data_IF_914960234132
#
_entry.id   IF_914960234132
#
_cell.length_a   1.000
_cell.length_b   1.000
_cell.length_c   1.000
_cell.angle_alpha   90.00
_cell.angle_beta   90.00
_cell.angle_gamma   90.00
#
_symmetry.space_group_name_H-M   'P 1'
#
loop_
_entity.id
_entity.type
_entity.pdbx_description
1 polymer ?
#
# COMPACT_ATOMS: atom_id res chain seq x y z
N UNK A 1 1.11 13.05 -2.32
CA UNK A 1 1.24 11.17 -3.18
C UNK A 1 2.82 11.72 -4.22
N UNK A 2 3.66 13.03 -3.52
CA UNK A 2 5.04 13.58 -4.82
C UNK A 2 5.35 12.37 -5.97
N UNK A 3 5.95 11.05 -5.64
CA UNK A 3 6.84 10.34 -6.57
C UNK A 3 5.16 9.48 -7.27
N UNK A 4 4.26 9.44 -6.98
CA UNK A 4 3.19 8.62 -7.31
C UNK A 4 2.75 9.46 -8.95
N UNK A 5 2.99 10.75 -8.36
CA UNK A 5 2.39 12.00 -9.48
C UNK A 5 3.13 11.81 -10.46
N UNK A 6 4.74 12.19 -10.33
CA UNK A 6 5.26 12.23 -11.42
C UNK A 6 5.54 11.32 -12.27
N UNK A 7 5.46 9.74 -11.51
CA UNK A 7 5.46 8.34 -12.76
C UNK A 7 4.47 8.67 -13.45
N UNK A 8 3.05 9.07 -13.15
CA UNK A 8 1.62 8.92 -13.71
C UNK A 8 2.19 10.32 -14.67
N UNK A 9 2.37 11.38 -14.58
CA UNK A 9 3.07 12.36 -15.61
C UNK A 9 4.25 11.73 -16.62
N UNK A 10 5.02 11.14 -15.73
CA UNK A 10 6.02 10.67 -16.94
C UNK A 10 5.45 9.55 -18.01
N UNK A 11 4.86 8.61 -17.65
CA UNK A 11 3.62 7.76 -18.49
C UNK A 11 2.86 8.24 -19.53
N UNK A 12 1.88 9.28 -18.89
CA UNK A 12 1.14 10.70 -19.75
C UNK A 12 1.99 11.40 -20.89
N UNK A 13 3.08 11.56 -20.43
CA UNK A 13 4.27 12.50 -21.35
C UNK A 13 4.77 11.23 -22.76
N UNK A 14 4.72 9.92 -22.23
CA UNK A 14 5.11 9.27 -22.85
C UNK A 14 4.27 8.56 -23.99
N UNK A 15 3.33 8.42 -23.46
CA UNK A 15 1.76 7.95 -24.41
C UNK A 15 1.53 9.16 -25.22
N UNK A 16 1.34 10.33 -24.94
CA UNK A 16 1.36 11.27 -26.17
C UNK A 16 2.35 11.71 -26.70
N UNK A 17 3.05 11.26 -26.26
CA UNK A 17 4.53 11.51 -27.61
C UNK A 17 5.24 13.04 -27.26
N UNK A 18 5.21 13.03 -25.65
CA UNK A 18 5.27 14.98 -25.35
C UNK A 18 6.82 14.60 -24.96
N UNK A 19 7.30 15.66 -24.87
CA UNK A 19 8.42 15.81 -24.08
C UNK A 19 8.61 15.58 -22.56
N UNK A 20 9.01 15.01 -21.54
CA UNK A 20 9.00 14.77 -20.07
C UNK A 20 9.71 16.03 -19.24
N UNK A 21 8.58 16.73 -18.88
CA UNK A 21 9.26 17.57 -17.54
C UNK A 21 9.93 17.06 -16.28
N UNK A 22 10.01 15.75 -16.87
CA UNK A 22 10.70 15.58 -15.64
C UNK A 22 12.30 14.69 -15.91
N UNK A 23 13.42 14.96 -15.65
CA UNK A 23 14.65 14.78 -15.86
C UNK A 23 15.04 12.99 -15.72
N UNK A 24 15.23 11.98 -16.27
CA UNK A 24 15.53 10.76 -16.28
C UNK A 24 15.68 10.01 -15.01
N UNK A 25 16.77 10.95 -14.28
CA UNK A 25 17.74 10.96 -13.04
C UNK A 25 15.87 11.36 -11.76
N UNK A 26 15.09 11.94 -12.08
CA UNK A 26 14.44 12.20 -11.31
C UNK A 26 13.19 10.96 -10.91
N UNK A 27 13.01 10.40 -12.37
CA UNK A 27 12.19 9.14 -12.41
C UNK A 27 12.49 7.69 -11.78
N UNK A 28 14.14 7.66 -12.12
CA UNK A 28 14.75 6.59 -10.92
C UNK A 28 14.79 6.67 -9.89
N UNK A 29 15.07 7.86 -9.45
CA UNK A 29 14.72 8.15 -8.08
C UNK A 29 13.42 7.87 -7.77
N UNK A 30 12.53 8.38 -7.88
CA UNK A 30 10.83 7.99 -7.75
C UNK A 30 10.63 6.62 -7.75
N UNK A 31 11.08 5.95 -9.00
CA UNK A 31 11.15 4.56 -8.76
C UNK A 31 11.61 3.33 -7.91
N UNK A 32 12.98 3.76 -7.01
CA UNK A 32 13.34 3.38 -6.44
C UNK A 32 13.23 3.39 -4.85
N UNK A 33 12.51 5.05 -5.01
CA UNK A 33 12.09 5.32 -3.43
C UNK A 33 10.70 4.09 -3.03
N UNK A 34 10.17 4.65 -4.05
CA UNK A 34 8.54 3.83 -3.77
C UNK A 34 9.07 2.19 -3.65
N UNK A 35 9.81 1.70 -4.57
CA UNK A 35 10.24 0.42 -4.39
C UNK A 35 10.56 -0.15 -2.81
N UNK A 36 11.36 0.48 -2.29
CA UNK A 36 12.11 0.68 -1.06
C UNK A 36 11.05 0.75 0.18
N UNK A 37 10.34 1.82 0.11
CA UNK A 37 8.80 2.21 0.78
C UNK A 37 7.83 0.76 0.45
N UNK A 38 7.83 0.37 -0.57
CA UNK A 38 6.88 -0.90 -0.33
C UNK A 38 7.34 -2.34 0.31
N UNK A 39 9.13 -2.19 -0.04
CA UNK A 39 10.11 -3.56 0.14
C UNK A 39 9.69 -3.63 1.74
N UNK A 40 10.36 -2.01 2.69
CA UNK A 40 10.74 -1.94 3.47
C UNK A 40 9.88 -1.57 4.92
N UNK A 41 8.77 -0.89 4.69
CA UNK A 41 8.43 0.29 5.46
C UNK A 41 6.75 -0.73 5.87
N UNK A 42 6.60 -1.52 5.47
CA UNK A 42 5.71 -2.11 5.94
C UNK A 42 4.05 -1.64 6.72
N UNK A 43 3.96 -0.60 6.42
CA UNK A 43 3.19 0.58 6.59
C UNK A 43 2.75 1.27 5.51
N UNK A 44 1.44 2.38 6.39
CA UNK A 44 0.83 3.35 5.48
C UNK A 44 1.17 4.80 6.08
N UNK A 45 2.52 4.97 6.51
CA UNK A 45 2.85 6.52 6.38
C UNK A 45 3.19 6.84 5.35
N UNK A 46 2.51 8.40 5.22
CA UNK A 46 3.30 9.16 4.44
C UNK A 46 5.05 9.42 4.52
N UNK A 47 5.91 9.05 3.42
CA UNK A 47 6.98 9.92 3.05
C UNK A 47 6.86 11.46 3.36
N UNK A 48 7.38 11.74 3.84
CA UNK A 48 7.39 13.43 4.28
C UNK A 48 9.09 14.29 3.97
N UNK A 49 8.60 16.01 4.15
CA UNK A 49 9.80 16.95 4.54
C UNK A 49 10.13 16.56 5.33
N UNK A 50 11.25 16.67 6.22
CA UNK A 50 11.55 16.20 7.91
C UNK A 50 12.11 17.63 7.89
N UNK A 51 12.76 18.57 6.97
CA UNK A 51 13.04 19.68 7.10
C UNK A 51 12.66 20.54 6.61
N UNK A 52 10.82 20.87 5.75
CA UNK A 52 10.25 21.17 5.79
C UNK A 52 10.02 21.70 3.99
N UNK A 53 9.16 21.28 3.45
CA UNK A 53 8.58 21.77 2.29
C UNK A 53 9.26 22.02 1.25
N UNK A 54 10.02 21.15 0.52
CA UNK A 54 11.17 21.09 -0.66
C UNK A 54 12.46 21.52 0.25
N UNK A 55 12.71 21.41 1.45
CA UNK A 55 14.09 21.58 2.05
C UNK A 55 15.01 19.94 1.59
N UNK A 56 15.55 20.15 0.86
CA UNK A 56 16.19 18.65 0.41
C UNK A 56 15.88 18.12 -0.55
N UNK A 57 16.00 16.81 -0.24
CA UNK A 57 15.48 15.45 -1.00
C UNK A 57 13.76 14.78 -0.09
N UNK A 58 12.87 14.70 -0.68
CA UNK A 58 11.85 13.70 -0.09
C UNK A 58 12.87 12.46 0.88
N UNK A 59 12.74 11.87 2.16
CA UNK A 59 13.08 11.32 2.83
C UNK A 59 14.35 11.55 3.52
N UNK A 60 15.05 12.53 3.05
CA UNK A 60 16.31 12.75 3.74
C UNK A 60 15.75 12.87 5.16
N UNK A 61 16.85 12.58 6.22
CA UNK A 61 16.84 12.32 7.51
C UNK A 61 15.61 11.65 8.29
N UNK A 62 14.97 10.86 7.33
CA UNK A 62 13.95 9.82 7.72
C UNK A 62 14.42 8.72 8.03
N UNK A 63 14.25 8.04 9.79
CA UNK A 63 14.72 7.02 9.77
C UNK A 63 13.46 6.21 9.69
N UNK A 64 13.81 5.67 8.57
CA UNK A 64 13.02 4.43 8.33
C UNK A 64 13.76 3.09 8.21
N UNK A 65 13.46 1.96 8.83
CA UNK A 65 13.67 0.93 8.92
C UNK A 65 13.15 -0.36 8.37
N UNK A 66 13.67 -1.45 8.02
CA UNK A 66 12.47 -2.44 7.77
C UNK A 66 11.54 -3.08 8.46
N UNK A 67 10.69 -3.17 8.46
CA UNK A 67 9.55 -4.09 9.21
C UNK A 67 9.42 -5.06 8.76
N UNK A 68 8.96 -6.42 9.12
CA UNK A 68 8.43 -7.68 8.99
C UNK A 68 7.22 -7.66 8.45
N UNK A 69 6.91 -8.01 7.30
CA UNK A 69 5.68 -7.85 6.61
C UNK A 69 4.77 -8.92 6.74
N UNK A 70 5.34 -10.39 7.76
CA UNK A 70 5.10 -11.36 7.86
C UNK A 70 3.74 -11.07 9.48
N UNK A 71 5.00 -10.27 10.00
CA UNK A 71 4.46 -10.16 11.21
C UNK A 71 3.24 -8.79 11.05
N UNK A 72 3.25 -7.64 10.11
CA UNK A 72 2.05 -6.77 9.44
C UNK A 72 1.04 -8.13 9.29
N UNK A 73 1.01 -9.13 8.29
CA UNK A 73 -0.06 -9.39 7.84
C UNK A 73 -0.70 -10.56 9.07
N UNK A 74 -0.13 -11.15 10.01
CA UNK A 74 -0.52 -11.38 11.22
C UNK A 74 -1.35 -10.80 12.33
N UNK A 75 -0.58 -9.74 12.12
CA UNK A 75 -1.24 -8.50 12.96
C UNK A 75 -2.55 -8.02 12.16
N UNK A 76 -2.62 -8.14 10.81
CA UNK A 76 -3.67 -7.56 9.89
C UNK A 76 -5.02 -8.54 9.99
N UNK A 77 -4.16 -9.59 9.80
CA UNK A 77 -5.57 -10.99 9.75
C UNK A 77 -5.89 -11.64 10.99
N UNK A 78 -5.34 -11.10 11.96
CA UNK A 78 -5.84 -12.09 13.85
C UNK A 78 -6.93 -11.78 13.68
N UNK A 79 -8.12 -13.27 13.90
CA UNK A 79 -9.36 -12.81 14.16
C UNK A 79 -10.54 -11.45 14.54
N UNK A 80 -9.54 -11.28 15.90
CA UNK A 80 -10.30 -10.08 16.62
C UNK A 80 -10.27 -8.80 15.82
N UNK A 81 -9.90 -8.66 14.66
CA UNK A 81 -9.79 -7.36 13.91
C UNK A 81 -10.21 -8.16 12.74
N UNK A 82 -10.11 -9.72 12.01
CA UNK A 82 -10.91 -9.58 11.05
C UNK A 82 -12.39 -9.41 11.02
N UNK A 83 -12.61 -9.26 9.17
CA UNK A 83 -13.92 -9.11 8.62
C UNK A 83 -15.31 -9.74 9.78
N UNK A 84 -15.76 -9.27 10.04
CA UNK A 84 -16.74 -10.23 10.80
C UNK A 84 -18.35 -10.06 9.95
N UNK A 85 -18.35 -9.56 8.85
CA UNK A 85 -19.55 -9.87 8.30
C UNK A 85 -19.41 -10.55 6.62
N UNK A 86 -20.26 -11.53 6.34
CA UNK A 86 -20.50 -12.46 5.28
C UNK A 86 -21.48 -11.84 4.31
N UNK A 87 -20.89 -12.22 2.89
CA UNK A 87 -22.45 -11.71 1.85
C UNK A 87 -22.72 -12.77 2.02
N UNK A 88 -24.34 -13.12 1.97
CA UNK A 88 -25.26 -14.84 1.52
C UNK A 88 -25.49 -14.03 0.07
N UNK A 89 -25.59 -13.24 -0.25
CA UNK A 89 -26.36 -12.82 -1.69
C UNK A 89 -26.13 -13.97 -2.69
N UNK A 90 -26.91 -14.64 -3.26
CA UNK A 90 -26.40 -15.53 -4.14
C UNK A 90 -25.64 -14.85 -5.85
N UNK A 91 -24.95 -16.00 -6.41
CA UNK A 91 -24.18 -15.21 -6.89
C UNK A 91 -24.77 -14.03 -8.66
N UNK A 92 -24.48 -12.98 -8.97
CA UNK A 92 -25.19 -12.60 -9.82
C UNK A 92 -26.30 -11.69 -8.97
N UNK A 93 -26.60 -11.72 -8.03
CA UNK A 93 -27.34 -10.58 -7.17
C UNK A 93 -27.24 -9.34 -7.16
N UNK A 94 -27.92 -8.07 -7.46
CA UNK A 94 -28.24 -7.09 -7.55
C UNK A 94 -27.91 -6.41 -6.39
N UNK A 95 -27.62 -6.73 -5.48
CA UNK A 95 -27.84 -6.33 -3.90
C UNK A 95 -27.16 -7.84 -2.87
N UNK A 96 -26.51 -6.47 -2.21
CA UNK A 96 -25.68 -7.70 -0.88
C UNK A 96 -26.50 -8.04 -0.06
N UNK A 97 -26.41 -8.85 0.85
CA UNK A 97 -27.40 -9.57 1.77
C UNK A 97 -26.17 -9.94 2.75
N UNK A 98 -25.19 -8.85 3.56
CA UNK A 98 -24.36 -9.19 4.77
C UNK A 98 -25.46 -9.69 6.18
N UNK A 99 -24.71 -10.58 6.71
CA UNK A 99 -24.70 -11.45 7.65
C UNK A 99 -23.87 -11.15 9.33
N UNK A 100 -23.45 -10.85 10.15
CA UNK A 100 -22.48 -10.95 11.04
C UNK A 100 -22.29 -12.38 11.38
N UNK A 101 -20.73 -13.14 11.46
CA UNK A 101 -20.56 -14.16 11.66
C UNK A 101 -20.74 -14.34 13.37
N UNK A 102 -20.71 -15.06 13.70
CA UNK A 102 -21.08 -15.31 15.75
C UNK A 102 -21.10 -17.11 15.94
N UNK A 103 -20.47 -17.52 16.14
CA UNK A 103 -18.80 -17.10 16.51
C UNK A 103 -18.01 -17.19 15.69
N UNK A 104 -17.00 -16.28 15.61
CA UNK A 104 -16.07 -16.09 14.56
C UNK A 104 -15.39 -17.76 14.26
N UNK A 105 -15.65 -17.94 12.73
CA UNK A 105 -15.15 -19.18 12.37
C UNK A 105 -13.72 -19.76 13.05
N UNK A 106 -13.05 -20.89 12.75
CA UNK A 106 -12.26 -21.58 13.57
C UNK A 106 -11.05 -21.28 12.45
N UNK A 107 -10.26 -20.80 11.97
CA UNK A 107 -9.30 -20.53 11.40
C UNK A 107 -8.47 -21.26 10.84
N UNK A 108 -7.83 -21.85 9.73
CA UNK A 108 -6.67 -22.66 9.81
C UNK A 108 -5.43 -21.92 10.16
N UNK A 109 -4.41 -22.25 10.35
CA UNK A 109 -2.62 -21.91 10.47
C UNK A 109 -2.55 -21.02 9.51
N UNK A 110 -2.99 -21.24 8.48
CA UNK A 110 -2.80 -20.40 6.84
C UNK A 110 -3.76 -19.29 6.42
N UNK A 111 -4.61 -19.31 7.06
CA UNK A 111 -5.66 -18.02 7.43
C UNK A 111 -5.35 -17.29 8.13
N UNK A 112 -4.90 -17.78 9.43
CA UNK A 112 -4.65 -16.78 10.33
C UNK A 112 -3.37 -15.91 10.27
N UNK A 113 -2.73 -16.42 9.59
CA UNK A 113 -1.41 -15.62 8.49
C UNK A 113 -2.11 -14.58 7.49
N UNK A 114 -2.99 -15.02 6.81
CA UNK A 114 -3.56 -14.64 5.09
C UNK A 114 -3.16 -15.25 4.27
N UNK A 115 -2.29 -16.53 4.33
CA UNK A 115 -2.24 -17.10 3.24
C UNK A 115 -3.09 -18.07 2.44
N UNK A 116 -4.55 -18.03 2.74
CA UNK A 116 -5.66 -18.60 2.17
C UNK A 116 -6.35 -17.81 1.37
#
# INVERSE_FOLDING_TARGET
>A
MHCLISITEEYGHRVHNVSSQWAPQHVAHCLNTIREAIMCLADASPMTYVNGFAVGHVTDDQKFMCRDWSALRKWANHPVRGVRYKNLAPEGAKHDNYTEIIPFPKLSPDEEIGLA
#
